data_IF_652789683972
#
_entry.id   IF_652789683972
#
_cell.length_a   1.000
_cell.length_b   1.000
_cell.length_c   1.000
_cell.angle_alpha   90.00
_cell.angle_beta   90.00
_cell.angle_gamma   90.00
#
_symmetry.space_group_name_H-M   'P 1'
#
loop_
_entity.id
_entity.type
_entity.pdbx_description
1 polymer ?
#
# COMPACT_ATOMS: atom_id res chain seq x y z
N UNK A 1 11.66 35.48 -0.50
CA UNK A 1 11.77 34.59 -0.90
C UNK A 1 11.86 33.30 -0.25
N UNK A 2 10.17 33.20 0.48
CA UNK A 2 9.48 33.06 1.40
C UNK A 2 8.11 32.43 1.24
N UNK A 3 7.86 31.71 -0.13
CA UNK A 3 6.44 31.23 -0.16
C UNK A 3 6.84 29.39 -0.74
N UNK A 4 7.89 29.08 -1.33
CA UNK A 4 7.98 27.79 -1.56
C UNK A 4 8.06 27.14 -0.05
N UNK A 5 8.55 27.08 0.95
CA UNK A 5 8.92 26.28 2.08
C UNK A 5 7.75 25.85 2.87
N UNK A 6 6.19 26.10 2.27
CA UNK A 6 5.11 26.26 2.93
C UNK A 6 4.48 25.18 2.44
N UNK A 7 4.51 24.31 1.51
CA UNK A 7 4.54 23.31 0.41
C UNK A 7 4.68 22.14 0.81
N UNK A 8 5.57 22.04 1.79
CA UNK A 8 6.88 20.85 2.24
C UNK A 8 6.26 19.65 3.20
N UNK A 9 5.10 20.60 4.10
CA UNK A 9 5.12 20.41 5.64
C UNK A 9 4.29 18.98 5.85
N UNK A 10 3.87 18.39 4.55
CA UNK A 10 3.00 17.10 4.57
C UNK A 10 3.84 16.03 3.99
N UNK A 11 5.26 16.17 3.67
CA UNK A 11 6.02 15.45 2.73
C UNK A 11 6.50 14.26 3.70
N UNK A 12 6.49 13.08 3.95
CA UNK A 12 7.22 12.32 4.33
C UNK A 12 7.93 11.43 3.53
N UNK A 13 9.46 11.26 3.95
CA UNK A 13 10.53 10.96 3.39
C UNK A 13 10.61 9.62 4.16
N UNK A 14 11.10 8.77 3.87
CA UNK A 14 11.39 7.57 4.27
C UNK A 14 13.21 7.37 3.59
N UNK A 15 14.28 7.67 4.52
CA UNK A 15 15.31 7.65 4.10
C UNK A 15 15.76 6.17 4.67
N UNK A 16 15.61 4.94 3.36
CA UNK A 16 16.22 3.72 3.71
C UNK A 16 17.77 3.77 3.94
N UNK A 17 18.53 4.66 3.85
CA UNK A 17 20.60 4.73 3.48
C UNK A 17 20.94 4.95 5.07
N UNK A 18 19.57 6.13 5.76
CA UNK A 18 19.89 5.93 7.31
C UNK A 18 19.48 5.10 8.01
N UNK A 19 18.72 4.21 7.77
CA UNK A 19 17.62 3.26 8.59
C UNK A 19 18.65 2.37 9.03
N UNK A 20 18.36 2.19 10.85
CA UNK A 20 19.54 2.05 11.46
C UNK A 20 19.42 0.35 11.58
N UNK A 21 17.99 -0.09 11.44
CA UNK A 21 17.62 -2.05 11.24
C UNK A 21 16.86 -2.33 9.79
N UNK A 22 17.81 -1.66 8.75
CA UNK A 22 18.26 -1.63 7.20
C UNK A 22 18.31 -3.17 7.39
N UNK A 23 17.88 -4.41 6.62
CA UNK A 23 17.86 -5.38 6.01
C UNK A 23 17.16 -6.37 7.51
N UNK A 24 17.78 -6.30 8.43
CA UNK A 24 16.50 -7.41 9.37
C UNK A 24 15.58 -6.77 9.79
N UNK A 25 15.04 -5.60 9.39
CA UNK A 25 13.34 -5.11 9.66
C UNK A 25 12.75 -5.23 8.35
N UNK A 26 13.58 -5.32 7.53
CA UNK A 26 12.87 -5.03 6.03
C UNK A 26 11.44 -5.49 5.23
N UNK A 27 11.53 -6.40 5.63
CA UNK A 27 10.96 -7.90 5.08
C UNK A 27 9.32 -7.02 5.82
N UNK A 28 8.90 -6.85 7.16
CA UNK A 28 7.87 -6.56 7.79
C UNK A 28 7.89 -4.91 7.80
N UNK A 29 8.86 -3.88 7.00
CA UNK A 29 8.53 -2.60 6.75
C UNK A 29 7.23 -2.31 5.61
N UNK A 30 6.85 -0.61 6.01
CA UNK A 30 5.65 -0.26 5.14
C UNK A 30 6.41 -0.37 3.55
N UNK A 31 7.60 0.20 2.80
CA UNK A 31 8.43 0.30 2.05
C UNK A 31 8.28 -1.19 1.29
N UNK A 32 8.49 -2.31 1.93
CA UNK A 32 8.18 -3.63 0.85
C UNK A 32 6.97 -3.66 0.56
N UNK A 33 5.62 -3.02 1.26
CA UNK A 33 4.06 -3.21 1.18
C UNK A 33 4.51 -2.56 -0.36
N UNK A 34 4.78 -1.44 -0.34
CA UNK A 34 4.43 -0.58 -1.46
C UNK A 34 5.53 -0.66 -2.88
N UNK A 35 6.07 -1.05 -2.22
CA UNK A 35 7.19 -1.46 -3.76
C UNK A 35 6.85 -2.73 -4.11
N UNK A 36 6.55 -3.52 -3.42
CA UNK A 36 6.55 -4.95 -3.26
C UNK A 36 5.18 -5.42 -3.80
N UNK A 37 4.44 -4.48 -2.85
CA UNK A 37 3.15 -5.62 -3.52
C UNK A 37 2.65 -6.25 -5.18
N UNK A 38 1.66 -7.41 -5.01
CA UNK A 38 1.20 -7.84 -6.08
C UNK A 38 0.17 -7.00 -6.74
N UNK A 39 0.38 -7.04 -7.89
CA UNK A 39 -0.69 -5.69 -9.31
C UNK A 39 -2.14 -6.03 -8.83
N UNK A 40 -2.48 -7.51 -8.25
CA UNK A 40 -3.49 -7.35 -7.94
C UNK A 40 -3.49 -8.71 -6.80
N UNK A 41 -4.51 -8.31 -5.71
CA UNK A 41 -5.13 -9.32 -4.66
C UNK A 41 -6.47 -9.82 -4.47
N UNK A 42 -6.59 -11.09 -5.01
CA UNK A 42 -7.49 -11.51 -4.96
C UNK A 42 -8.31 -12.10 -3.33
N UNK A 43 -9.67 -11.84 -3.15
CA UNK A 43 -10.58 -11.80 -1.63
C UNK A 43 -11.67 -13.04 -2.13
N UNK A 44 -11.07 -14.09 -1.01
CA UNK A 44 -12.44 -14.63 -1.14
C UNK A 44 -13.21 -14.65 -0.26
N UNK A 45 -14.60 -14.98 -0.32
CA UNK A 45 -15.83 -14.07 0.73
C UNK A 45 -15.44 -14.45 1.91
N UNK A 46 -14.97 -15.07 2.85
CA UNK A 46 -14.58 -15.25 3.76
C UNK A 46 -13.59 -14.12 4.25
N UNK A 47 -12.63 -13.51 3.73
CA UNK A 47 -11.66 -12.96 4.24
C UNK A 47 -12.16 -11.39 3.45
N UNK A 48 -12.62 -11.39 2.44
CA UNK A 48 -13.48 -10.05 2.46
C UNK A 48 -14.18 -9.52 3.62
N UNK A 49 -15.41 -10.85 4.46
CA UNK A 49 -16.15 -10.55 5.44
C UNK A 49 -15.36 -10.16 6.46
N UNK A 50 -14.12 -10.42 6.45
CA UNK A 50 -13.31 -9.94 7.92
C UNK A 50 -12.45 -9.26 7.92
N UNK A 51 -12.55 -8.24 6.50
CA UNK A 51 -11.83 -7.10 6.48
C UNK A 51 -12.64 -6.26 6.88
N UNK A 52 -13.97 -6.17 6.24
CA UNK A 52 -15.16 -5.43 6.49
C UNK A 52 -15.64 -5.79 8.10
N UNK A 53 -15.50 -6.53 9.21
CA UNK A 53 -15.42 -6.04 10.17
C UNK A 53 -14.69 -5.33 10.74
N UNK A 54 -13.62 -5.77 10.55
CA UNK A 54 -12.09 -4.78 10.95
C UNK A 54 -12.23 -3.03 10.10
N UNK A 55 -13.03 -2.99 9.04
CA UNK A 55 -13.09 -1.61 8.49
C UNK A 55 -14.85 -1.33 9.63
N UNK A 56 -15.49 -1.68 9.84
CA UNK A 56 -16.83 -1.95 10.75
C UNK A 56 -16.35 -1.28 12.19
N UNK A 57 -15.16 -2.21 12.80
CA UNK A 57 -14.95 -1.61 13.74
C UNK A 57 -13.63 -0.64 13.95
N UNK A 58 -13.36 0.13 12.86
CA UNK A 58 -12.41 1.42 12.78
C UNK A 58 -10.88 1.17 12.82
N UNK A 59 -10.90 -0.05 12.07
CA UNK A 59 -9.43 -0.72 12.45
C UNK A 59 -8.57 -0.27 11.36
N UNK A 60 -9.41 -0.60 10.00
CA UNK A 60 -8.86 -0.16 8.65
C UNK A 60 -9.75 0.15 7.65
N UNK A 61 -9.22 0.93 6.50
CA UNK A 61 -10.05 1.71 5.56
C UNK A 61 -11.11 0.69 4.93
N UNK A 62 -12.41 1.07 4.69
CA UNK A 62 -13.65 0.32 4.34
C UNK A 62 -12.74 -0.65 2.94
N UNK A 63 -12.73 -1.70 2.57
CA UNK A 63 -12.45 -1.94 1.13
C UNK A 63 -13.11 -1.26 -0.14
N UNK A 64 -12.38 -0.93 -0.80
CA UNK A 64 -13.08 -0.10 -2.32
C UNK A 64 -12.38 -0.84 -3.59
N UNK A 65 -12.88 -2.28 -3.67
CA UNK A 65 -12.78 -3.41 -4.69
C UNK A 65 -13.09 -2.26 -5.75
N UNK A 66 -12.12 -2.71 -6.73
CA UNK A 66 -12.88 -2.80 -8.25
C UNK A 66 -13.08 -4.23 -8.81
N UNK A 67 -14.25 -4.33 -9.47
CA UNK A 67 -14.61 -5.64 -10.16
C UNK A 67 -13.43 -5.88 -11.20
N UNK A 68 -12.95 -6.82 -11.32
CA UNK A 68 -11.81 -7.34 -12.02
C UNK A 68 -12.59 -7.55 -13.31
N UNK A 69 -12.40 -6.73 -14.61
CA UNK A 69 -12.87 -7.15 -15.80
C UNK A 69 -12.21 -7.68 -16.61
N UNK A 70 -12.77 -7.89 -17.77
CA UNK A 70 -11.82 -9.02 -18.52
C UNK A 70 -10.23 -8.35 -19.02
N UNK A 71 -8.90 -9.42 -18.59
CA UNK A 71 -7.62 -8.80 -18.45
C UNK A 71 -7.29 -9.37 -20.13
N UNK A 72 -7.46 -8.41 -20.59
CA UNK A 72 -6.35 -8.26 -22.07
C UNK A 72 -5.23 -8.69 -21.75
N UNK A 73 -4.77 -9.96 -22.06
CA UNK A 73 -3.20 -10.55 -22.17
C UNK A 73 -2.28 -9.14 -22.82
N UNK A 74 -1.70 -8.54 -22.36
CA UNK A 74 -0.77 -7.84 -23.15
C UNK A 74 0.20 -8.99 -24.08
N UNK A 75 -0.18 -8.96 -25.03
CA UNK A 75 0.75 -9.74 -25.70
C UNK A 75 2.69 -9.05 -25.70
N UNK A 76 3.27 -10.22 -24.93
CA UNK A 76 4.92 -9.94 -25.22
C UNK A 76 5.20 -9.99 -26.56
N UNK A 77 5.78 -9.17 -27.27
CA UNK A 77 6.30 -9.12 -28.19
C UNK A 77 7.93 -9.28 -28.67
#
# INVERSE_FOLDING_TARGET
>A
MDDIDHLDDDTLIIDCDRCQVRGDACENCVVSVVLGAPPSVEWDRAERHAIDVLAEAGMVPRLRLVPDGPHRRRRAG
#
